data_IF_187119486711
#
_entry.id   IF_187119486711
#
_cell.length_a   1.000
_cell.length_b   1.000
_cell.length_c   1.000
_cell.angle_alpha   90.00
_cell.angle_beta   90.00
_cell.angle_gamma   90.00
#
_symmetry.space_group_name_H-M   'P 1'
#
loop_
_entity.id
_entity.type
_entity.pdbx_description
1 polymer ?
#
# COMPACT_ATOMS: atom_id res chain seq x y z
N UNK A 1 42.54 -13.03 0.61
CA UNK A 1 41.35 -12.10 1.81
C UNK A 1 40.68 -11.37 1.29
N UNK A 2 40.37 -10.76 0.12
CA UNK A 2 38.99 -10.18 -0.44
C UNK A 2 37.82 -11.14 -0.19
N UNK A 3 38.28 -12.43 -0.97
CA UNK A 3 36.67 -13.28 -0.77
C UNK A 3 36.36 -13.83 0.54
N UNK A 4 37.37 -13.99 1.31
CA UNK A 4 37.52 -14.19 3.13
C UNK A 4 36.52 -13.08 3.75
N UNK A 5 36.82 -11.54 3.45
CA UNK A 5 35.93 -10.39 4.08
C UNK A 5 34.51 -10.66 3.34
N UNK A 6 34.45 -10.76 1.75
CA UNK A 6 33.40 -11.02 1.13
C UNK A 6 31.96 -11.70 1.87
N UNK A 7 32.97 -12.99 2.28
CA UNK A 7 31.82 -13.85 2.97
C UNK A 7 31.49 -13.95 4.14
N UNK A 8 32.56 -12.79 4.96
CA UNK A 8 32.00 -12.73 6.22
C UNK A 8 30.78 -11.73 6.47
N UNK A 9 31.48 -10.75 5.56
CA UNK A 9 30.07 -9.61 5.11
C UNK A 9 28.85 -10.47 4.57
N UNK A 10 28.66 -11.53 3.98
CA UNK A 10 27.20 -11.79 3.29
C UNK A 10 26.74 -12.52 4.53
N UNK A 11 27.82 -12.80 5.23
CA UNK A 11 27.21 -14.11 6.43
C UNK A 11 26.92 -13.56 7.42
N UNK A 12 27.44 -12.17 7.67
CA UNK A 12 26.80 -11.31 8.73
C UNK A 12 25.66 -10.60 8.11
N UNK A 13 24.97 -10.33 6.82
CA UNK A 13 24.28 -9.51 6.12
C UNK A 13 22.76 -10.71 6.34
N UNK A 14 23.34 -11.84 6.08
CA UNK A 14 22.70 -13.29 6.33
C UNK A 14 22.00 -13.29 8.00
N UNK A 15 22.81 -13.12 8.43
CA UNK A 15 22.77 -13.74 10.36
C UNK A 15 22.08 -12.15 10.74
N UNK A 16 21.95 -10.74 10.31
CA UNK A 16 20.78 -10.04 10.33
C UNK A 16 19.50 -9.95 9.95
N UNK A 17 19.67 -10.60 8.39
CA UNK A 17 18.53 -10.67 8.24
C UNK A 17 17.64 -11.68 8.54
N UNK A 18 17.62 -12.89 8.98
CA UNK A 18 17.54 -13.78 10.08
C UNK A 18 16.93 -13.39 11.39
N UNK A 19 17.89 -12.71 11.86
CA UNK A 19 17.52 -11.90 13.07
C UNK A 19 16.50 -10.80 12.98
N UNK A 20 17.00 -10.24 12.42
CA UNK A 20 15.45 -8.95 11.55
C UNK A 20 14.18 -9.68 11.94
N UNK A 21 14.08 -11.20 10.85
CA UNK A 21 13.17 -11.73 10.80
C UNK A 21 12.05 -12.74 11.75
N UNK A 22 13.44 -12.92 13.19
CA UNK A 22 13.31 -12.82 14.16
C UNK A 22 12.55 -12.37 15.21
N UNK A 23 12.59 -11.23 14.94
CA UNK A 23 12.83 -10.26 15.90
C UNK A 23 10.92 -9.02 15.47
N UNK A 24 11.31 -9.48 13.92
CA UNK A 24 10.03 -8.95 13.58
C UNK A 24 8.61 -8.88 14.06
N UNK A 25 8.50 -9.98 14.48
CA UNK A 25 7.35 -10.55 15.27
C UNK A 25 7.16 -9.88 16.87
N UNK A 26 7.93 -9.36 17.21
CA UNK A 26 7.96 -8.57 18.74
C UNK A 26 7.92 -7.65 18.62
N UNK A 27 7.89 -6.58 17.49
CA UNK A 27 7.19 -5.47 17.79
C UNK A 27 6.25 -5.65 17.42
N UNK A 28 5.31 -6.33 16.86
CA UNK A 28 3.70 -6.21 16.83
C UNK A 28 3.80 -7.30 17.99
N UNK A 29 3.92 -7.91 18.78
CA UNK A 29 3.32 -8.45 20.22
C UNK A 29 3.89 -7.40 21.19
N UNK A 30 5.20 -6.28 20.70
CA UNK A 30 5.19 -5.48 22.09
C UNK A 30 4.09 -4.35 21.58
N UNK A 31 3.33 -4.01 20.57
CA UNK A 31 2.32 -3.48 20.35
C UNK A 31 0.71 -3.67 20.93
N UNK A 32 0.76 -5.20 20.89
CA UNK A 32 -0.78 -6.35 21.05
C UNK A 32 -0.31 -6.16 22.62
N UNK A 33 0.33 -6.37 23.75
CA UNK A 33 0.90 -5.73 25.07
C UNK A 33 0.96 -4.66 25.41
N UNK A 34 1.01 -3.32 24.92
CA UNK A 34 1.02 -2.53 25.22
C UNK A 34 2.16 -1.31 25.81
N UNK A 35 3.08 -1.91 25.45
CA UNK A 35 4.73 -1.49 25.74
C UNK A 35 4.94 -0.35 25.07
N UNK A 36 4.48 0.25 23.82
CA UNK A 36 4.59 1.63 23.43
C UNK A 36 3.22 2.89 23.18
N UNK A 37 2.58 2.28 24.69
CA UNK A 37 1.70 2.83 25.33
C UNK A 37 0.30 2.81 25.66
N UNK A 38 -0.80 3.08 26.07
CA UNK A 38 -1.99 2.61 26.62
C UNK A 38 -2.78 3.68 25.68
N UNK A 39 -3.52 3.03 24.66
CA UNK A 39 -5.11 3.24 23.65
C UNK A 39 -6.16 2.74 23.67
N UNK A 40 -7.38 3.08 23.75
CA UNK A 40 -8.69 2.50 24.06
C UNK A 40 -8.98 1.20 22.81
N UNK A 41 -9.23 0.26 23.95
CA UNK A 41 -10.41 -0.97 22.95
C UNK A 41 -10.57 -0.29 21.78
N UNK A 42 -10.95 -1.00 20.67
CA UNK A 42 -11.32 -0.74 19.29
C UNK A 42 -12.52 -1.01 19.91
N UNK A 43 -13.52 -0.04 19.20
CA UNK A 43 -14.78 0.40 19.80
C UNK A 43 -15.92 -1.63 18.97
N UNK A 44 -16.27 -1.74 20.09
CA UNK A 44 -16.58 -3.36 19.79
C UNK A 44 -17.94 -2.83 19.21
N UNK A 45 -18.45 -3.58 17.26
CA UNK A 45 -19.64 -3.24 16.77
C UNK A 45 -20.56 -2.96 17.44
N UNK A 46 -21.04 -3.10 18.75
CA UNK A 46 -22.12 -3.31 19.23
C UNK A 46 -22.41 -2.01 19.76
N UNK A 47 -20.82 -0.83 20.21
CA UNK A 47 -21.22 -0.01 20.66
C UNK A 47 -20.44 1.12 20.07
N UNK A 48 -20.79 0.97 18.66
CA UNK A 48 -20.63 2.22 17.92
C UNK A 48 -21.47 2.86 17.68
N UNK A 49 -22.16 3.28 18.72
CA UNK A 49 -23.48 4.42 18.47
C UNK A 49 -23.33 5.06 17.31
N UNK A 50 -24.14 5.26 16.23
CA UNK A 50 -24.02 6.61 15.15
C UNK A 50 -23.66 8.09 16.05
N UNK A 51 -22.55 7.99 15.69
CA UNK A 51 -22.04 9.60 16.40
C UNK A 51 -23.09 10.48 15.49
N UNK A 52 -24.21 11.03 16.46
CA UNK A 52 -25.06 11.91 15.18
C UNK A 52 -24.11 13.61 14.75
N UNK A 53 -22.80 13.18 15.24
CA UNK A 53 -22.21 14.50 14.57
C UNK A 53 -21.37 14.71 13.58
N UNK A 54 -21.13 13.53 13.04
CA UNK A 54 -19.94 13.00 12.13
C UNK A 54 -20.91 13.56 10.54
N UNK A 55 -21.15 13.88 10.06
CA UNK A 55 -21.54 14.86 8.52
C UNK A 55 -21.00 13.65 7.89
N UNK A 56 -22.07 12.74 7.42
CA UNK A 56 -21.76 11.56 6.45
C UNK A 56 -20.99 12.51 4.59
N UNK A 57 -19.78 11.87 4.31
CA UNK A 57 -19.64 12.12 3.12
C UNK A 57 -20.41 11.52 2.12
N UNK A 58 -20.82 12.40 0.86
CA UNK A 58 -21.88 12.26 -0.14
C UNK A 58 -21.05 10.93 -1.14
N UNK A 59 -19.87 10.41 -1.55
CA UNK A 59 -19.23 9.71 -1.49
C UNK A 59 -20.11 8.29 -1.27
N UNK A 60 -20.62 7.72 -2.72
CA UNK A 60 -21.14 6.29 -2.98
C UNK A 60 -20.11 4.97 -2.55
N UNK A 61 -18.79 4.61 -2.07
CA UNK A 61 -17.13 4.04 -1.89
C UNK A 61 -16.38 4.69 -1.47
N UNK A 62 -15.82 4.16 -1.07
CA UNK A 62 -14.44 4.89 -0.31
C UNK A 62 -13.29 3.91 -1.10
N UNK A 63 -11.83 4.35 -1.15
CA UNK A 63 -10.96 4.08 -1.60
C UNK A 63 -10.03 4.48 -0.41
N UNK A 64 -9.10 3.45 -0.25
CA UNK A 64 -7.71 3.78 0.29
C UNK A 64 -6.53 3.30 0.29
N UNK A 65 -5.50 4.20 -0.06
CA UNK A 65 -4.27 3.92 -0.86
C UNK A 65 -3.65 3.22 0.38
N UNK A 66 -2.85 2.12 0.24
CA UNK A 66 -1.69 1.57 1.64
C UNK A 66 -0.01 1.88 0.51
N UNK A 67 0.56 2.50 0.69
CA UNK A 67 2.22 2.82 -0.33
C UNK A 67 2.53 1.32 -0.36
N UNK A 68 3.75 0.86 -0.73
CA UNK A 68 4.45 -0.32 -0.70
C UNK A 68 5.73 -0.02 0.12
N UNK A 69 6.42 -1.28 0.41
CA UNK A 69 7.31 -0.96 1.62
C UNK A 69 8.49 -0.02 2.14
N UNK A 70 8.71 1.20 1.07
CA UNK A 70 9.43 2.14 1.01
C UNK A 70 8.95 3.01 1.82
N UNK A 71 7.66 3.03 2.52
CA UNK A 71 6.96 3.97 3.42
C UNK A 71 6.94 4.22 4.77
N UNK A 72 7.82 4.05 5.60
CA UNK A 72 7.99 3.79 7.02
C UNK A 72 7.20 5.33 7.76
N UNK A 73 6.89 6.10 7.26
CA UNK A 73 6.45 7.60 7.66
C UNK A 73 5.44 8.83 6.50
N UNK A 74 4.54 8.96 6.51
CA UNK A 74 4.07 10.28 5.80
C UNK A 74 5.37 11.05 5.05
N UNK A 75 6.58 11.14 5.34
CA UNK A 75 7.52 11.83 5.19
C UNK A 75 8.76 11.11 4.41
N UNK A 76 8.20 9.60 4.23
CA UNK A 76 9.15 8.58 3.29
C UNK A 76 8.71 8.13 1.97
N UNK A 77 7.53 8.67 1.58
CA UNK A 77 6.87 8.64 0.36
C UNK A 77 7.58 9.14 -0.94
N UNK A 78 7.82 8.14 -1.81
CA UNK A 78 8.14 9.31 -3.34
C UNK A 78 7.20 10.19 -3.84
N UNK A 79 7.54 11.10 -4.25
CA UNK A 79 6.75 12.21 -4.11
C UNK A 79 5.90 12.18 -5.49
N UNK A 80 6.06 11.73 -6.02
CA UNK A 80 5.26 11.00 -7.27
C UNK A 80 4.31 9.74 -6.82
N UNK A 81 4.40 9.16 -5.72
CA UNK A 81 2.97 8.59 -4.93
C UNK A 81 2.75 9.83 -4.20
N UNK A 82 2.62 10.75 -3.79
CA UNK A 82 2.21 12.13 -2.94
C UNK A 82 1.18 12.52 -4.09
N UNK A 83 1.93 12.87 -5.78
CA UNK A 83 1.25 13.58 -6.69
C UNK A 83 -0.05 12.59 -7.22
N UNK A 84 0.34 11.34 -7.40
CA UNK A 84 -0.41 10.46 -7.79
C UNK A 84 -1.73 10.38 -6.81
N UNK A 85 -1.55 10.34 -5.22
CA UNK A 85 -2.42 10.66 -4.56
C UNK A 85 -3.52 11.71 -4.79
N UNK A 86 -2.98 12.87 -4.73
CA UNK A 86 -3.88 13.90 -5.09
C UNK A 86 -4.25 14.01 -6.65
N UNK A 87 -3.59 13.11 -7.46
CA UNK A 87 -4.94 13.53 -8.59
C UNK A 87 -6.08 12.20 -8.73
N UNK A 88 -5.57 11.22 -8.01
CA UNK A 88 -6.60 10.32 -7.52
C UNK A 88 -7.41 11.16 -7.19
N UNK A 89 -7.64 11.53 -5.59
CA UNK A 89 -8.67 12.61 -5.21
C UNK A 89 -9.98 13.53 -6.18
N UNK A 90 -8.80 14.00 -7.62
CA UNK A 90 -9.67 14.59 -8.22
C UNK A 90 -10.22 14.34 -9.37
N UNK A 91 -9.81 12.87 -9.63
CA UNK A 91 -9.75 11.95 -11.13
C UNK A 91 -11.28 10.49 -10.64
N UNK A 92 -10.80 10.56 -9.17
CA UNK A 92 -12.37 9.53 -8.87
C UNK A 92 -13.00 10.31 -8.42
N UNK A 93 -14.32 10.67 -8.94
CA UNK A 93 -15.15 11.88 -8.20
C UNK A 93 -15.84 10.35 -7.80
N UNK A 94 -16.96 11.12 -6.88
CA UNK A 94 -18.02 10.16 -5.87
C UNK A 94 -17.35 9.16 -5.20
N UNK A 95 -16.33 8.95 -4.97
CA UNK A 95 -15.55 7.93 -4.15
C UNK A 95 -14.88 8.68 -3.04
N UNK A 96 -14.72 8.51 -1.93
CA UNK A 96 -14.05 8.97 -0.84
C UNK A 96 -12.28 8.42 -0.73
N UNK A 97 -11.69 9.18 -1.74
CA UNK A 97 -10.33 8.93 -1.43
C UNK A 97 -9.58 9.20 -0.42
N UNK A 98 -8.86 8.11 0.15
CA UNK A 98 -7.67 8.08 1.39
C UNK A 98 -6.53 8.14 1.11
N UNK A 99 -5.88 8.91 0.31
CA UNK A 99 -4.50 8.56 -0.15
C UNK A 99 -3.01 8.37 1.16
N UNK A 100 -3.22 8.70 2.25
CA UNK A 100 -2.76 8.99 3.38
C UNK A 100 -2.84 8.09 4.31
N UNK A 101 -3.05 6.47 4.40
CA UNK A 101 -2.91 5.59 5.02
C UNK A 101 -1.44 4.86 4.97
N UNK A 102 -0.75 4.56 5.63
CA UNK A 102 0.92 4.59 6.26
C UNK A 102 0.90 3.37 6.89
N UNK A 103 0.50 1.77 6.32
CA UNK A 103 1.03 0.46 7.28
C UNK A 103 2.06 0.67 7.66
N UNK A 104 3.19 0.82 7.54
CA UNK A 104 3.96 0.33 8.33
C UNK A 104 4.77 1.79 8.84
N UNK A 105 3.80 2.58 8.98
CA UNK A 105 4.08 3.87 10.21
C UNK A 105 3.60 2.63 11.64
N UNK A 106 4.36 2.75 12.67
CA UNK A 106 4.54 2.61 14.06
C UNK A 106 3.85 3.77 15.14
N UNK A 107 3.69 4.33 14.13
CA UNK A 107 2.44 6.40 14.69
C UNK A 107 1.85 6.90 13.03
N UNK A 108 0.83 6.06 13.42
CA UNK A 108 -0.60 6.60 12.25
C UNK A 108 -0.49 8.11 12.88
N UNK A 109 -0.29 8.26 14.45
CA UNK A 109 -0.57 9.38 15.28
C UNK A 109 1.24 9.53 15.13
N UNK A 110 2.25 10.50 14.40
CA UNK A 110 3.57 10.83 14.15
C UNK A 110 4.13 10.15 15.23
N UNK A 111 5.47 10.19 15.28
CA UNK A 111 6.43 9.86 16.13
C UNK A 111 7.10 11.25 17.14
N UNK A 112 6.28 11.54 17.54
CA UNK A 112 6.41 12.90 18.43
C UNK A 112 5.88 12.67 19.57
N UNK A 113 5.55 11.62 20.54
CA UNK A 113 4.94 11.16 21.19
C UNK A 113 6.17 10.60 22.22
N UNK A 114 7.18 10.12 21.84
CA UNK A 114 8.42 9.82 22.17
C UNK A 114 9.60 10.83 22.53
N UNK A 115 9.81 11.62 23.53
CA UNK A 115 10.85 13.00 23.00
C UNK A 115 12.40 12.15 23.29
N UNK A 116 12.83 11.49 23.76
CA UNK A 116 13.75 10.54 23.75
C UNK A 116 14.69 10.72 22.69
N UNK A 117 14.80 10.33 21.35
CA UNK A 117 15.45 9.31 20.44
C UNK A 117 14.98 10.78 18.73
N UNK A 118 14.64 11.49 19.37
CA UNK A 118 13.62 12.74 18.39
C UNK A 118 15.38 13.61 17.39
N UNK A 119 16.67 13.29 18.47
CA UNK A 119 17.80 14.02 17.79
C UNK A 119 18.24 13.04 16.83
N UNK A 120 18.18 11.63 16.77
CA UNK A 120 18.67 10.34 16.20
C UNK A 120 18.06 10.67 15.14
N UNK A 121 16.22 10.62 15.23
CA UNK A 121 15.54 10.43 14.03
C UNK A 121 15.59 11.64 12.82
N UNK A 122 16.03 12.76 13.45
CA UNK A 122 16.02 13.92 12.75
C UNK A 122 17.53 13.85 11.56
N UNK A 123 18.56 13.15 12.67
CA UNK A 123 20.06 12.62 12.01
C UNK A 123 20.39 12.10 11.19
N UNK A 124 18.94 11.05 11.30
CA UNK A 124 19.12 10.08 10.22
C UNK A 124 18.34 10.54 9.03
N UNK A 125 17.09 11.22 8.87
CA UNK A 125 16.62 11.90 8.05
C UNK A 125 17.43 12.64 7.14
N UNK A 126 18.04 13.43 7.97
CA UNK A 126 19.23 14.28 7.39
C UNK A 126 20.03 13.76 6.40
N UNK A 127 20.85 12.80 6.79
CA UNK A 127 21.59 12.05 6.22
C UNK A 127 21.02 10.97 5.10
N UNK A 128 19.51 10.77 5.09
CA UNK A 128 18.57 10.07 3.96
C UNK A 128 18.91 11.33 2.75
N UNK A 129 18.48 12.80 2.75
CA UNK A 129 18.61 13.42 1.63
C UNK A 129 19.83 13.73 1.28
N UNK A 130 20.87 13.31 1.40
CA UNK A 130 22.35 13.55 1.08
C UNK A 130 22.59 12.73 0.69
N UNK A 131 22.21 11.04 0.49
CA UNK A 131 23.02 9.82 -0.16
C UNK A 131 21.62 9.29 -0.34
N UNK A 132 20.95 8.76 -1.47
CA UNK A 132 19.87 8.13 -2.24
C UNK A 132 20.49 6.32 -1.73
N UNK A 133 21.38 6.00 -1.38
CA UNK A 133 22.21 4.45 -1.89
C UNK A 133 22.75 4.58 -0.20
N UNK A 134 22.18 4.98 0.64
CA UNK A 134 22.65 4.77 2.39
C UNK A 134 22.64 3.29 3.03
N UNK A 135 23.35 2.75 3.71
CA UNK A 135 22.80 1.38 4.25
C UNK A 135 21.63 1.29 4.85
N UNK A 136 21.21 2.65 5.36
CA UNK A 136 19.91 2.33 6.15
C UNK A 136 18.39 2.58 5.14
N UNK A 137 18.79 3.24 4.07
CA UNK A 137 17.20 2.63 3.56
C UNK A 137 17.48 0.83 3.05
N UNK A 138 18.40 0.44 3.28
CA UNK A 138 18.49 -0.95 3.19
C UNK A 138 17.91 -1.68 4.26
N UNK A 139 18.50 -1.13 5.35
CA UNK A 139 18.19 -1.86 6.80
C UNK A 139 16.57 -1.60 6.62
N UNK A 140 16.05 -0.56 6.66
CA UNK A 140 14.46 0.35 6.54
C UNK A 140 14.14 -0.89 5.68
N UNK A 141 13.75 -0.93 4.09
CA UNK A 141 13.50 -1.32 3.90
C UNK A 141 13.01 -3.23 3.36
N UNK A 142 14.68 -3.52 3.78
CA UNK A 142 14.61 -4.93 4.85
C UNK A 142 13.39 -5.16 5.99
N UNK A 143 13.23 -4.23 7.15
CA UNK A 143 12.13 -3.83 8.18
C UNK A 143 10.94 -4.03 7.82
N UNK A 144 10.46 -3.18 6.05
CA UNK A 144 9.10 -3.41 6.03
C UNK A 144 9.03 -4.47 5.13
N UNK A 145 10.28 -5.14 4.51
CA UNK A 145 9.85 -6.77 4.22
C UNK A 145 9.68 -7.47 5.04
N UNK A 146 10.28 -7.61 6.60
CA UNK A 146 9.66 -8.33 8.06
C UNK A 146 8.19 -7.93 7.91
N UNK A 147 7.69 -6.80 7.91
CA UNK A 147 6.54 -6.33 8.60
C UNK A 147 5.77 -7.13 7.29
N UNK A 148 5.86 -7.01 6.26
CA UNK A 148 5.01 -7.93 4.94
C UNK A 148 5.07 -9.17 5.33
N UNK A 149 6.47 -9.88 5.59
CA UNK A 149 6.40 -11.20 6.03
C UNK A 149 5.67 -11.98 7.10
N UNK A 150 5.76 -10.55 7.83
CA UNK A 150 4.74 -10.91 9.38
C UNK A 150 3.11 -10.95 8.92
N UNK A 151 3.27 -9.45 8.16
CA UNK A 151 1.61 -9.62 7.46
C UNK A 151 0.97 -11.07 6.77
N UNK A 152 2.17 -12.01 6.34
CA UNK A 152 1.60 -12.83 5.32
C UNK A 152 1.94 -14.60 6.31
N UNK A 153 2.67 -14.04 7.89
CA UNK A 153 2.26 -15.44 8.38
C UNK A 153 1.10 -15.15 9.70
N UNK A 154 0.53 -16.70 9.11
CA UNK A 154 -0.58 -17.33 10.07
C UNK A 154 -0.46 -16.68 11.41
N UNK A 155 0.52 -16.99 12.07
CA UNK A 155 0.53 -16.45 13.60
C UNK A 155 0.71 -15.09 14.07
N UNK A 156 1.81 -14.73 13.49
CA UNK A 156 1.79 -13.52 14.00
C UNK A 156 1.03 -12.01 13.34
N UNK A 157 0.57 -12.33 11.79
CA UNK A 157 0.13 -11.70 10.64
C UNK A 157 -1.54 -11.12 11.47
N UNK A 158 -2.25 -11.90 12.32
CA UNK A 158 -3.60 -11.61 12.94
C UNK A 158 -3.49 -10.71 13.47
N UNK A 159 -2.27 -10.26 14.41
CA UNK A 159 -2.27 -8.88 15.17
C UNK A 159 -1.58 -7.58 14.15
N UNK A 160 -0.63 -7.83 13.65
CA UNK A 160 -0.16 -6.84 12.54
C UNK A 160 -1.75 -6.57 11.99
N UNK A 161 -2.59 -7.44 11.02
CA UNK A 161 -3.18 -6.75 9.97
C UNK A 161 -4.29 -6.39 10.81
N UNK A 162 -4.70 -6.41 12.10
CA UNK A 162 -5.94 -6.16 12.72
C UNK A 162 -5.33 -4.46 13.36
N UNK A 163 -3.94 -4.12 13.62
CA UNK A 163 -3.63 -2.49 13.89
C UNK A 163 -4.09 -2.15 13.00
N UNK A 164 -3.60 -2.74 11.29
CA UNK A 164 -3.50 -1.60 10.08
C UNK A 164 -5.08 -1.15 9.69
N UNK A 165 -5.99 -2.47 10.17
CA UNK A 165 -7.72 -2.65 9.80
C UNK A 165 -8.01 -0.97 10.83
N UNK A 166 -7.82 -1.40 12.14
CA UNK A 166 -8.30 -0.19 12.92
C UNK A 166 -7.78 1.21 12.57
N UNK A 167 -6.81 1.90 11.95
CA UNK A 167 -6.18 2.79 11.45
C UNK A 167 -7.25 3.05 9.77
N UNK A 168 -6.92 2.07 8.89
CA UNK A 168 -7.77 2.19 8.09
C UNK A 168 -9.17 3.21 8.56
N UNK A 169 -9.77 2.37 9.44
CA UNK A 169 -11.62 2.46 10.03
C UNK A 169 -11.52 3.86 10.50
N UNK A 170 -10.44 4.49 11.28
CA UNK A 170 -10.29 6.02 11.79
C UNK A 170 -10.04 7.14 10.87
N UNK A 171 -8.90 6.33 9.59
CA UNK A 171 -8.92 7.31 8.64
C UNK A 171 -10.14 7.77 7.55
N UNK A 172 -10.92 6.33 7.69
CA UNK A 172 -12.33 6.66 7.00
C UNK A 172 -13.08 7.19 7.49
N UNK A 173 -13.44 7.11 8.88
CA UNK A 173 -14.27 7.78 9.98
C UNK A 173 -14.20 9.54 10.12
N UNK A 174 -12.80 9.68 10.12
CA UNK A 174 -12.05 11.16 10.34
C UNK A 174 -12.84 11.90 8.52
N UNK A 175 -12.79 11.10 7.91
CA UNK A 175 -13.48 11.73 6.84
C UNK A 175 -14.70 11.55 5.94
N UNK A 176 -15.48 10.81 7.24
CA UNK A 176 -16.94 11.35 7.21
C UNK A 176 -17.27 9.54 6.71
N UNK A 177 -16.36 8.68 6.34
CA UNK A 177 -17.29 7.40 5.99
C UNK A 177 -18.76 6.62 7.27
N UNK A 178 -18.99 6.88 7.26
CA UNK A 178 -20.20 5.85 8.28
C UNK A 178 -19.94 4.63 8.21
N UNK A 179 -19.54 3.76 9.50
CA UNK A 179 -19.54 2.31 9.60
C UNK A 179 -20.43 2.08 9.79
N UNK A 180 -21.44 0.60 9.32
CA UNK A 180 -22.29 0.46 8.91
C UNK A 180 -23.22 0.69 8.25
N UNK A 181 -22.40 1.47 6.65
CA UNK A 181 -23.53 2.19 6.00
C UNK A 181 -23.68 1.21 5.04
N UNK A 182 -22.69 -0.09 5.36
CA UNK A 182 -23.02 -0.68 3.63
C UNK A 182 -22.16 -0.40 2.78
N UNK A 183 -21.67 1.03 2.71
CA UNK A 183 -20.77 1.50 1.49
C UNK A 183 -19.23 0.71 1.24
N UNK A 184 -19.42 -0.01 0.00
CA UNK A 184 -18.35 -0.59 -0.41
C UNK A 184 -16.77 0.23 -0.41
N UNK A 185 -15.62 -0.55 0.42
CA UNK A 185 -14.88 0.03 0.04
C UNK A 185 -13.71 -0.77 -0.89
N UNK A 186 -13.02 0.10 -1.43
CA UNK A 186 -11.94 -0.91 -1.90
C UNK A 186 -10.36 -0.13 -1.43
N UNK A 187 -9.16 -1.14 -1.23
CA UNK A 187 -7.82 -0.92 -0.74
C UNK A 187 -7.11 -1.01 -2.29
N UNK A 188 -6.43 -0.11 -2.36
CA UNK A 188 -5.22 -0.10 -3.38
C UNK A 188 -4.32 -0.39 -2.42
N UNK A 189 -3.31 -1.45 -2.76
CA UNK A 189 -2.07 -1.75 -2.27
C UNK A 189 -0.60 -1.90 -3.09
N UNK A 190 0.37 -1.47 -2.84
CA UNK A 190 1.88 -1.13 -4.18
C UNK A 190 2.67 -1.84 -3.06
N UNK A 191 2.94 -2.66 -4.24
CA UNK A 191 4.10 -3.84 -3.27
C UNK A 191 3.34 -4.76 -2.22
N UNK A 192 4.56 -4.69 -1.36
CA UNK A 192 3.92 -5.41 0.08
C UNK A 192 2.55 -4.67 0.48
N UNK A 193 2.28 -4.14 0.01
CA UNK A 193 0.84 -3.05 0.37
C UNK A 193 -0.26 -3.98 0.23
N UNK A 194 -0.12 -4.71 -0.95
CA UNK A 194 -1.13 -5.62 -1.44
C UNK A 194 -1.33 -6.74 -0.67
N UNK A 195 -0.21 -7.36 -0.02
CA UNK A 195 -0.11 -7.98 0.35
C UNK A 195 -1.16 -7.76 2.21
N UNK A 196 -0.79 -6.67 2.86
CA UNK A 196 -1.54 -5.48 4.06
C UNK A 196 -2.79 -5.74 3.91
N UNK A 197 -3.07 -5.24 2.68
CA UNK A 197 -4.62 -4.96 1.97
C UNK A 197 -5.48 -6.38 2.30
N UNK A 198 -4.90 -7.50 1.92
CA UNK A 198 -5.58 -8.63 1.78
C UNK A 198 -5.71 -9.12 3.00
N UNK A 199 -4.50 -8.83 3.87
CA UNK A 199 -4.59 -9.19 5.63
C UNK A 199 -5.71 -8.82 6.16
N UNK A 200 -5.14 -7.25 5.82
CA UNK A 200 -6.39 -6.12 6.67
C UNK A 200 -8.02 -6.72 6.54
N UNK A 201 -8.40 -7.03 5.23
CA UNK A 201 -9.69 -7.51 4.81
C UNK A 201 -10.39 -8.73 5.84
N UNK A 202 -9.31 -9.31 6.43
CA UNK A 202 -10.13 -10.48 7.22
C UNK A 202 -11.19 -9.73 8.60
N UNK A 203 -10.46 -8.29 9.00
CA UNK A 203 -10.50 -7.49 9.81
C UNK A 203 -11.86 -6.32 9.67
N UNK A 204 -11.67 -6.12 8.21
CA UNK A 204 -12.02 -4.81 7.91
C UNK A 204 -13.72 -5.15 7.16
N UNK A 205 -14.00 -6.36 6.87
CA UNK A 205 -15.13 -6.48 6.15
C UNK A 205 -16.01 -6.51 7.48
N UNK A 206 -15.60 -7.62 8.90
CA UNK A 206 -16.68 -7.39 9.55
C UNK A 206 -16.94 -5.61 10.88
N UNK A 207 -15.46 -5.06 10.65
CA UNK A 207 -15.54 -3.76 11.22
C UNK A 207 -15.94 -2.78 10.58
N UNK A 208 -16.11 -2.65 9.42
CA UNK A 208 -16.80 -1.56 8.47
C UNK A 208 -18.41 -2.23 8.17
N UNK A 209 -19.07 -3.69 8.36
CA UNK A 209 -20.01 -4.44 8.08
C UNK A 209 -20.47 -4.03 6.71
N UNK A 210 -18.97 -3.83 5.90
CA UNK A 210 -19.29 -3.44 4.27
C UNK A 210 -18.09 -4.57 3.09
N UNK A 211 -18.89 -4.28 2.22
CA UNK A 211 -17.95 -5.01 0.96
C UNK A 211 -16.65 -4.72 0.59
N UNK A 212 -15.58 -5.21 1.26
CA UNK A 212 -14.34 -4.95 0.69
C UNK A 212 -13.99 -5.61 -0.20
N UNK A 213 -12.94 -4.90 -1.13
CA UNK A 213 -12.01 -5.23 -2.13
C UNK A 213 -11.00 -4.56 -2.40
N UNK A 214 -9.76 -5.74 -2.75
CA UNK A 214 -8.49 -5.17 -2.65
C UNK A 214 -8.16 -4.94 -4.34
N UNK A 215 -7.44 -3.98 -4.88
CA UNK A 215 -6.73 -3.55 -5.96
C UNK A 215 -5.47 -4.19 -6.03
N UNK A 216 -4.72 -4.81 -5.74
CA UNK A 216 -3.38 -4.93 -5.85
C UNK A 216 -2.48 -4.53 -7.07
N UNK A 217 -1.79 -3.14 -6.71
CA UNK A 217 -0.59 -2.91 -7.89
C UNK A 217 1.05 -3.38 -7.90
N UNK A 218 1.55 -4.05 -8.73
CA UNK A 218 2.56 -4.78 -8.32
C UNK A 218 3.19 -5.29 -7.44
N UNK A 219 1.74 -5.99 -7.22
CA UNK A 219 2.13 -6.64 -5.13
C UNK A 219 2.15 -8.13 -4.89
N UNK A 220 2.91 -8.02 -4.03
CA UNK A 220 3.29 -9.20 -3.74
C UNK A 220 2.51 -9.54 -2.24
N UNK A 221 1.49 -11.24 -2.87
CA UNK A 221 0.85 -11.53 -1.67
C UNK A 221 0.67 -12.97 -1.79
N UNK A 222 0.05 -13.60 -0.11
CA UNK A 222 0.03 -15.09 -0.27
C UNK A 222 -1.58 -15.24 -0.08
N UNK A 223 -1.42 -16.65 0.42
CA UNK A 223 -2.44 -17.29 -0.05
C UNK A 223 -3.37 -16.77 1.89
N UNK A 224 -3.93 -15.58 1.81
CA UNK A 224 -3.97 -15.38 3.24
C UNK A 224 -5.36 -15.16 3.95
N UNK A 225 -6.11 -15.87 4.32
CA UNK A 225 -7.19 -15.94 4.84
C UNK A 225 -8.03 -14.66 4.67
N UNK A 226 -7.19 -13.68 4.69
CA UNK A 226 -8.52 -12.39 4.31
C UNK A 226 -8.77 -12.52 2.74
N UNK A 227 -8.59 -13.02 1.83
CA UNK A 227 -9.23 -13.48 0.74
C UNK A 227 -10.76 -14.10 0.53
N UNK A 228 -10.62 -14.99 1.92
CA UNK A 228 -12.31 -15.26 1.81
C UNK A 228 -12.97 -13.94 1.56
N UNK A 229 -12.54 -13.09 2.40
CA UNK A 229 -13.53 -11.69 2.62
C UNK A 229 -13.66 -11.00 2.01
N UNK A 230 -13.15 -10.81 0.89
CA UNK A 230 -12.96 -10.06 -0.57
C UNK A 230 -13.94 -10.57 -1.20
N UNK A 231 -14.86 -9.11 -1.70
CA UNK A 231 -16.19 -9.39 -2.58
C UNK A 231 -14.73 -9.86 -4.09
N UNK A 232 -13.77 -9.08 -4.51
CA UNK A 232 -12.42 -9.05 -5.51
C UNK A 232 -11.42 -8.51 -5.44
N UNK A 233 -10.35 -9.28 -6.13
CA UNK A 233 -8.91 -8.99 -5.88
C UNK A 233 -8.45 -8.64 -7.06
N UNK A 234 -8.29 -7.39 -7.92
CA UNK A 234 -7.70 -7.05 -9.27
C UNK A 234 -6.42 -7.02 -8.77
N UNK A 235 -5.03 -7.91 -9.73
CA UNK A 235 -4.08 -7.27 -9.80
C UNK A 235 -3.29 -7.20 -10.90
N UNK A 236 -3.34 -5.65 -10.91
CA UNK A 236 -2.46 -5.14 -11.60
C UNK A 236 -1.35 -5.48 -11.91
N UNK A 237 -0.44 -5.80 -12.83
CA UNK A 237 0.96 -6.44 -12.97
C UNK A 237 1.59 -5.51 -14.18
N UNK A 238 3.01 -5.10 -13.79
CA UNK A 238 3.57 -4.96 -15.18
C UNK A 238 4.45 -5.92 -15.73
N UNK A 239 4.90 -6.02 -16.82
CA UNK A 239 5.45 -7.11 -17.48
C UNK A 239 6.84 -7.01 -17.37
N UNK A 240 7.63 -6.15 -17.15
CA UNK A 240 8.43 -5.32 -16.45
C UNK A 240 8.54 -5.34 -15.28
N UNK A 241 7.76 -5.76 -14.55
CA UNK A 241 7.94 -6.16 -13.05
C UNK A 241 8.53 -7.68 -12.53
N UNK A 242 9.79 -7.64 -12.45
CA UNK A 242 9.91 -9.37 -11.47
C UNK A 242 9.51 -9.62 -10.18
N UNK A 243 9.10 -8.64 -9.59
CA UNK A 243 9.10 -8.53 -7.71
C UNK A 243 7.52 -9.20 -7.97
N UNK A 244 6.65 -8.45 -8.93
CA UNK A 244 5.08 -8.94 -8.49
C UNK A 244 5.28 -10.88 -8.79
N UNK A 245 6.05 -11.31 -8.91
CA UNK A 245 6.06 -12.51 -9.97
C UNK A 245 6.82 -13.18 -8.30
N UNK A 246 7.44 -12.87 -7.64
CA UNK A 246 7.69 -13.62 -6.28
C UNK A 246 6.89 -14.19 -5.73
N UNK A 247 5.75 -13.33 -5.27
CA UNK A 247 4.69 -14.19 -4.72
C UNK A 247 4.23 -15.78 -5.68
N UNK A 248 4.30 -15.76 -6.64
CA UNK A 248 4.02 -16.97 -7.10
C UNK A 248 5.35 -18.36 -6.22
N UNK A 249 6.11 -17.82 -6.25
CA UNK A 249 7.01 -18.58 -5.92
C UNK A 249 7.44 -18.97 -4.11
N UNK A 250 7.35 -17.66 -3.85
CA UNK A 250 7.42 -17.53 -1.97
C UNK A 250 6.42 -18.25 -1.60
N UNK A 251 5.36 -18.22 -1.71
CA UNK A 251 3.80 -18.66 -0.74
C UNK A 251 3.51 -20.22 -1.81
N UNK A 252 3.76 -21.26 -0.91
CA UNK A 252 3.57 -22.58 -1.46
C UNK A 252 2.03 -22.68 -1.75
N UNK A 253 1.27 -21.83 -0.96
CA UNK A 253 -0.45 -21.69 -1.19
C UNK A 253 -0.77 -21.51 -1.92
N UNK A 254 0.13 -20.52 -3.09
CA UNK A 254 -0.25 -20.17 -4.74
C UNK A 254 -0.17 -21.05 -5.65
N UNK A 255 0.91 -22.49 -5.21
CA UNK A 255 1.08 -23.35 -6.14
C UNK A 255 -0.06 -23.96 -6.53
N UNK A 256 -0.31 -24.62 -7.57
CA UNK A 256 -1.76 -25.27 -8.25
C UNK A 256 -1.58 -26.60 -7.80
N UNK A 257 -0.51 -27.55 -7.06
CA UNK A 257 -0.90 -28.55 -6.00
C UNK A 257 -1.41 -27.97 -4.66
N UNK A 258 -2.04 -27.09 -4.35
CA UNK A 258 -3.06 -26.87 -3.15
C UNK A 258 -3.39 -26.25 -3.41
N UNK A 259 -4.57 -26.86 -3.73
CA UNK A 259 -6.04 -26.67 -4.61
C UNK A 259 -7.12 -25.91 -3.82
N UNK A 260 -6.66 -26.57 -2.26
CA UNK A 260 -7.63 -25.99 -0.85
C UNK A 260 -6.96 -24.89 -0.03
N UNK A 261 -5.59 -23.91 -0.57
CA UNK A 261 -5.36 -22.71 -0.46
C UNK A 261 -6.73 -21.83 -0.58
N UNK A 262 -6.26 -20.80 0.32
CA UNK A 262 -7.34 -19.51 0.56
C UNK A 262 -6.97 -18.82 -1.09
N UNK A 263 -5.98 -18.77 -1.43
CA UNK A 263 -5.60 -17.98 -3.14
C UNK A 263 -6.46 -19.48 -3.99
N UNK A 264 -6.00 -20.44 -4.46
CA UNK A 264 -6.40 -21.68 -5.41
C UNK A 264 -8.40 -21.59 -5.21
N UNK A 265 -8.89 -21.93 -4.14
CA UNK A 265 -9.94 -21.31 -3.74
C UNK A 265 -10.55 -20.04 -4.25
N UNK A 266 -9.72 -19.01 -3.77
CA UNK A 266 -10.61 -17.35 -4.12
C UNK A 266 -10.71 -17.65 -5.66
N UNK A 267 -9.18 -18.09 -6.52
CA UNK A 267 -8.84 -17.88 -8.13
C UNK A 267 -9.99 -18.62 -8.96
N UNK A 268 -10.64 -20.08 -8.11
CA UNK A 268 -11.70 -20.79 -8.93
C UNK A 268 -12.63 -20.41 -8.38
N UNK A 269 -12.64 -19.68 -7.58
CA UNK A 269 -14.32 -18.96 -7.16
C UNK A 269 -14.37 -17.32 -8.09
N UNK A 270 -13.74 -17.47 -8.92
CA UNK A 270 -13.74 -16.00 -10.13
C UNK A 270 -13.40 -15.04 -9.53
N UNK A 271 -12.88 -14.57 -7.88
CA UNK A 271 -12.65 -13.55 -7.08
C UNK A 271 -11.36 -12.65 -7.50
N UNK A 272 -10.05 -13.43 -8.18
CA UNK A 272 -8.87 -12.90 -8.68
C UNK A 272 -8.94 -12.73 -9.99
N UNK A 273 -8.79 -11.37 -10.65
CA UNK A 273 -8.24 -11.15 -11.56
C UNK A 273 -6.80 -10.48 -11.85
N UNK A 274 -6.41 -11.15 -12.75
CA UNK A 274 -5.26 -10.61 -13.30
C UNK A 274 -4.95 -9.80 -14.50
N UNK A 275 -4.25 -8.54 -14.29
CA UNK A 275 -4.76 -7.52 -15.37
C UNK A 275 -2.91 -6.89 -15.86
N UNK A 276 -2.47 -7.03 -17.00
CA UNK A 276 -1.38 -6.68 -18.03
C UNK A 276 -1.23 -4.98 -17.64
N UNK A 277 -0.65 -4.37 -17.18
CA UNK A 277 -0.43 -2.64 -16.78
C UNK A 277 0.60 -2.33 -18.06
N UNK A 278 0.93 -3.63 -19.00
CA UNK A 278 1.88 -3.22 -20.09
C UNK A 278 3.37 -3.24 -19.42
N UNK A 279 4.59 -2.77 -20.14
CA UNK A 279 5.65 -2.56 -19.71
C UNK A 279 6.12 -2.14 -18.65
N UNK A 280 5.42 -1.38 -17.49
CA UNK A 280 5.32 -1.09 -16.41
C UNK A 280 6.55 -1.68 -15.45
N UNK A 281 7.21 -1.25 -14.64
CA UNK A 281 8.16 -1.89 -14.21
C UNK A 281 8.01 -1.76 -12.50
N UNK A 282 8.82 -2.85 -11.62
CA UNK A 282 8.13 -2.42 -10.24
C UNK A 282 8.29 -0.90 -9.14
N UNK A 283 10.15 -0.30 -9.84
CA UNK A 283 10.85 0.86 -9.27
C UNK A 283 11.56 1.17 -10.42
N UNK A 284 11.76 2.89 -9.73
CA UNK A 284 12.49 3.51 -10.66
C UNK A 284 11.81 4.25 -11.76
N UNK A 285 12.62 4.72 -13.10
CA UNK A 285 11.79 5.61 -13.79
C UNK A 285 10.64 5.40 -14.65
N UNK A 286 10.33 4.14 -14.64
CA UNK A 286 9.11 3.21 -15.31
C UNK A 286 8.26 2.76 -14.63
N UNK A 287 8.61 3.07 -13.18
CA UNK A 287 7.25 2.06 -12.25
C UNK A 287 5.68 2.63 -12.40
N UNK A 288 4.89 1.89 -11.96
CA UNK A 288 2.91 1.93 -11.93
C UNK A 288 3.29 3.63 -11.97
N UNK A 289 3.86 4.48 -10.75
CA UNK A 289 3.27 6.30 -10.34
C UNK A 289 4.43 7.13 -11.59
N UNK A 290 5.00 6.66 -12.41
CA UNK A 290 6.07 7.62 -12.93
C UNK A 290 5.16 8.31 -13.96
N UNK A 291 5.46 9.64 -13.80
CA UNK A 291 4.92 10.43 -14.29
C UNK A 291 6.11 11.16 -15.58
N UNK A 292 6.82 10.16 -15.72
CA UNK A 292 7.69 10.85 -17.15
C UNK A 292 7.87 9.29 -18.04
N UNK A 293 7.25 8.34 -17.29
CA UNK A 293 7.30 7.00 -18.45
C UNK A 293 5.70 7.60 -18.86
N UNK A 294 5.47 6.79 -20.12
CA UNK A 294 4.18 6.49 -21.22
C UNK A 294 4.11 5.23 -21.53
N UNK A 295 2.48 5.33 -21.13
CA UNK A 295 1.83 4.03 -22.25
C UNK A 295 2.20 4.33 -24.16
N UNK A 296 1.92 3.09 -24.72
CA UNK A 296 1.83 3.32 -25.70
C UNK A 296 0.96 4.68 -27.08
N UNK A 297 0.02 4.47 -26.04
CA UNK A 297 -1.18 5.68 -26.08
C UNK A 297 -0.42 7.49 -25.84
N UNK A 298 0.53 7.24 -25.14
CA UNK A 298 0.92 8.34 -24.60
C UNK A 298 0.70 8.92 -23.43
N UNK A 299 -0.43 8.29 -22.32
CA UNK A 299 -0.64 8.63 -20.79
C UNK A 299 0.62 8.41 -20.59
N UNK A 300 0.77 9.19 -19.54
CA UNK A 300 2.07 8.80 -18.26
C UNK A 300 1.59 7.07 -17.46
N UNK A 301 2.26 6.52 -16.96
CA UNK A 301 1.92 5.46 -15.90
C UNK A 301 1.26 5.78 -14.62
N UNK A 302 1.41 6.92 -14.44
CA UNK A 302 0.85 6.98 -13.30
C UNK A 302 -0.80 7.64 -13.46
N UNK A 303 -1.10 8.44 -14.58
CA UNK A 303 -2.69 8.40 -14.89
C UNK A 303 -2.92 7.47 -15.43
N UNK A 304 -2.73 5.97 -16.46
CA UNK A 304 -3.02 4.93 -16.92
C UNK A 304 -3.06 3.86 -15.60
N UNK A 305 -2.37 4.25 -14.19
CA UNK A 305 -2.63 3.89 -13.30
C UNK A 305 -4.18 4.00 -12.37
N UNK A 306 -4.01 5.37 -12.43
CA UNK A 306 -5.49 6.03 -11.93
C UNK A 306 -6.64 5.69 -12.89
N UNK A 307 -6.55 6.01 -14.11
CA UNK A 307 -7.80 5.65 -15.01
C UNK A 307 -8.07 4.19 -14.84
N UNK A 308 -7.42 2.76 -14.78
CA UNK A 308 -7.09 1.66 -14.97
C UNK A 308 -8.03 1.43 -13.66
N UNK A 309 -7.83 1.71 -12.25
CA UNK A 309 -8.30 1.83 -10.83
C UNK A 309 -9.72 2.72 -11.35
N UNK A 310 -9.95 3.45 -11.85
CA UNK A 310 -11.42 3.91 -12.06
C UNK A 310 -11.77 3.04 -13.14
N UNK A 311 -11.53 2.82 -14.10
CA UNK A 311 -12.20 1.78 -14.76
C UNK A 311 -12.89 0.13 -14.03
N UNK A 312 -12.28 -0.04 -13.37
CA UNK A 312 -12.24 -1.27 -12.11
C UNK A 312 -13.46 -0.70 -10.88
N UNK A 313 -13.16 0.06 -10.53
CA UNK A 313 -14.38 0.93 -10.25
C UNK A 313 -16.03 1.00 -10.47
N UNK A 314 -15.45 1.51 -11.84
CA UNK A 314 -16.46 1.97 -12.83
C UNK A 314 -17.36 0.45 -13.04
N UNK A 315 -16.89 -0.25 -13.47
CA UNK A 315 -17.17 -2.32 -13.83
C UNK A 315 -18.17 -2.76 -12.62
N UNK A 316 -17.46 -2.42 -11.26
CA UNK A 316 -18.21 -2.67 -10.53
C UNK A 316 -19.36 -1.84 -9.83
N UNK A 317 -19.57 -0.70 -10.42
CA UNK A 317 -20.39 -0.21 -9.77
C UNK A 317 -20.56 1.02 -8.74
N UNK A 318 -18.93 1.21 -8.06
CA UNK A 318 -18.14 1.83 -7.15
C UNK A 318 -18.51 3.42 -7.41
N UNK A 319 -18.53 3.77 -8.69
CA UNK A 319 -18.32 5.16 -9.01
C UNK A 319 -19.33 5.81 -10.43
N UNK A 320 -19.93 6.37 -10.64
CA UNK A 320 -20.55 6.64 -11.93
C UNK A 320 -19.83 6.88 -13.31
N UNK A 321 -19.60 6.23 -14.65
CA UNK A 321 -18.64 6.12 -15.61
C UNK A 321 -19.09 7.34 -16.20
N UNK A 322 -20.05 8.34 -16.53
CA UNK A 322 -19.87 9.71 -16.48
C UNK A 322 -19.65 10.42 -15.85
N UNK A 323 -19.48 10.57 -14.61
CA UNK A 323 -18.68 11.43 -13.70
C UNK A 323 -17.08 11.12 -13.98
N UNK A 324 -17.08 9.61 -14.09
CA UNK A 324 -15.47 9.46 -14.28
C UNK A 324 -15.11 10.20 -15.06
N UNK A 325 -15.48 9.89 -16.59
CA UNK A 325 -14.74 10.21 -17.69
C UNK A 325 -14.81 11.71 -17.97
N UNK A 326 -16.03 12.60 -17.30
CA UNK A 326 -16.07 13.98 -16.97
C UNK A 326 -14.65 14.49 -16.28
N UNK A 327 -14.60 13.63 -15.28
CA UNK A 327 -13.06 14.34 -14.01
C UNK A 327 -12.64 13.85 -14.90
N UNK A 328 -12.17 12.89 -15.92
CA UNK A 328 -10.54 12.57 -16.84
C UNK A 328 -10.26 13.74 -17.47
N UNK A 329 -11.67 14.13 -18.13
CA UNK A 329 -11.55 15.11 -19.78
C UNK A 329 -11.13 16.72 -18.44
N UNK A 330 -11.93 16.69 -17.05
CA UNK A 330 -11.23 17.85 -16.29
C UNK A 330 -10.07 18.17 -15.96
N UNK A 331 -9.20 16.78 -15.26
CA UNK A 331 -8.02 16.99 -15.04
C UNK A 331 -6.95 16.85 -15.91
N UNK A 332 -7.33 16.06 -16.89
CA UNK A 332 -6.18 15.73 -18.09
C UNK A 332 -5.35 17.24 -18.45
N UNK A 333 -5.73 18.60 -18.34
CA UNK A 333 -5.00 19.89 -18.71
C UNK A 333 -4.04 20.09 -17.70
N UNK A 334 -4.29 19.59 -15.85
CA UNK A 334 -3.49 19.44 -15.10
C UNK A 334 -2.08 18.62 -15.06
N UNK A 335 -2.71 16.60 -15.40
CA UNK A 335 -2.01 15.90 -15.65
C UNK A 335 -1.15 16.81 -16.41
N UNK A 336 -1.55 17.03 -18.09
CA UNK A 336 -0.18 16.71 -18.75
C UNK A 336 0.57 18.22 -18.71
N UNK A 337 -0.11 19.29 -17.80
CA UNK A 337 1.25 20.14 -16.88
C UNK A 337 2.20 20.15 -15.86
N UNK A 338 1.66 19.02 -15.37
CA UNK A 338 2.11 18.24 -13.98
C UNK A 338 3.33 17.26 -14.96
N UNK A 339 3.16 16.94 -15.80
CA UNK A 339 3.80 15.60 -16.75
C UNK A 339 5.15 16.30 -17.32
N UNK A 340 4.70 17.80 -18.43
CA UNK A 340 5.67 17.98 -18.90
C UNK A 340 7.11 19.11 -17.87
N UNK A 341 6.18 19.55 -16.75
CA UNK A 341 7.15 19.98 -15.99
C UNK A 341 7.67 18.88 -14.81
N UNK A 342 7.64 17.82 -14.41
CA UNK A 342 8.79 16.63 -14.15
C UNK A 342 9.80 16.29 -15.49
N UNK A 343 9.16 16.26 -16.85
CA UNK A 343 9.97 16.47 -17.59
C UNK A 343 11.13 17.45 -17.68
N UNK A 344 10.91 18.45 -17.13
CA UNK A 344 11.54 19.33 -17.60
C UNK A 344 12.52 19.43 -16.53
N UNK A 345 12.16 18.95 -15.50
CA UNK A 345 12.82 18.77 -14.33
C UNK A 345 14.20 17.77 -14.34
N UNK A 346 13.49 16.61 -14.77
CA UNK A 346 14.49 15.49 -15.41
C UNK A 346 15.64 15.95 -16.63
N UNK A 347 15.11 16.42 -17.10
CA UNK A 347 16.14 17.08 -18.03
C UNK A 347 17.25 18.08 -17.52
N UNK A 348 16.75 18.83 -16.75
CA UNK A 348 17.79 20.03 -16.02
C UNK A 348 18.65 18.82 -14.99
N UNK A 349 17.99 18.23 -14.45
CA UNK A 349 19.06 17.26 -13.58
C UNK A 349 20.15 16.42 -14.54
N UNK A 350 19.54 15.96 -15.35
CA UNK A 350 20.48 15.15 -16.53
C UNK A 350 21.66 15.96 -16.60
N UNK A 351 21.43 16.99 -17.20
CA UNK A 351 22.15 18.19 -17.81
C UNK A 351 23.36 19.06 -16.83
N UNK A 352 23.11 18.92 -15.06
CA UNK A 352 23.57 19.11 -14.15
C UNK A 352 24.90 18.41 -13.41
N UNK A 353 24.45 17.07 -14.24
CA UNK A 353 25.39 16.19 -13.79
C UNK A 353 26.80 16.12 -14.12
N UNK A 354 27.98 16.30 -13.97
CA UNK A 354 29.28 16.66 -14.97
C UNK A 354 29.50 15.44 -15.53
#
# INVERSE_FOLDING_TARGET
MILSTLNLLITGLILLIVLGALLAPFESLGWWAGWFGEKPAPPRPDQAAPDARVTEHPAQSALVYLSGIGAIDAASIPQEEIDWGKMAVKRLPGVLVVPDIYPYSVTNAGLTADRTFSKVYRWMEQRRLENPYDALQFVINLRNLFQVAVSADRRYGPIYNLGVANEIVKALQSRGYRVGSGKPVALVGFSGGGQVAVGAASYLAPLLQAPIRVISVGGVMSDDPGLNHLTRLYHLYGEADPVQKLGHWLYAGRWKWFPNSDWNRAAAAGKIEEISMGPMGHNGAKNYFSWTAFTSEGTSHAIATIDKIGDLLAQDGLIDPAALQAARAATDPEARAYEAARIAEAARARASRP
#
